data_IF_815581385450
#
_entry.id   IF_815581385450
#
_cell.length_a   1.000
_cell.length_b   1.000
_cell.length_c   1.000
_cell.angle_alpha   90.00
_cell.angle_beta   90.00
_cell.angle_gamma   90.00
#
_symmetry.space_group_name_H-M   'P 1'
#
loop_
_entity.id
_entity.type
_entity.pdbx_description
1 polymer ?
#
# COMPACT_ATOMS: atom_id res chain seq x y z
N UNK A 1 8.61 3.10 8.83
CA UNK A 1 8.70 4.69 8.05
C UNK A 1 10.25 5.52 7.65
N UNK A 2 10.94 5.12 8.61
CA UNK A 2 12.49 6.07 7.89
C UNK A 2 13.56 4.95 6.72
N UNK A 3 14.24 5.54 6.48
CA UNK A 3 14.82 5.03 5.78
C UNK A 3 15.86 3.28 5.98
N UNK A 4 15.97 2.66 5.08
CA UNK A 4 16.38 0.91 5.72
C UNK A 4 14.40 0.82 5.92
N UNK A 5 13.82 0.92 6.08
CA UNK A 5 12.25 0.16 6.62
C UNK A 5 12.22 -1.13 5.77
N UNK A 6 12.05 -0.57 4.12
CA UNK A 6 11.83 -1.59 3.23
C UNK A 6 12.70 -2.48 3.05
N UNK A 7 14.24 -2.21 3.38
CA UNK A 7 15.46 -3.16 3.21
C UNK A 7 14.87 -4.05 4.60
N UNK A 8 14.79 -3.93 5.00
CA UNK A 8 14.07 -4.72 6.38
C UNK A 8 12.99 -5.49 6.27
N UNK A 9 12.02 -4.75 6.20
CA UNK A 9 10.53 -5.58 5.09
C UNK A 9 11.29 -6.57 4.33
N UNK A 10 11.98 -6.68 3.38
CA UNK A 10 12.47 -7.39 2.00
C UNK A 10 12.98 -8.60 3.22
N UNK A 11 13.56 -8.78 4.19
CA UNK A 11 14.44 -10.12 4.53
C UNK A 11 13.51 -10.23 5.21
N UNK A 12 12.41 -9.33 5.83
CA UNK A 12 11.37 -10.25 6.74
C UNK A 12 10.85 -10.94 6.07
N UNK A 13 10.04 -10.55 4.70
CA UNK A 13 9.08 -11.68 4.06
C UNK A 13 9.99 -12.70 3.43
N UNK A 14 11.37 -12.44 2.98
CA UNK A 14 12.39 -13.80 2.42
C UNK A 14 12.09 -14.73 3.64
N UNK A 15 12.65 -14.47 4.38
CA UNK A 15 12.42 -15.29 5.51
C UNK A 15 10.95 -16.29 5.87
N UNK A 16 9.92 -15.30 5.94
CA UNK A 16 8.99 -15.69 5.75
C UNK A 16 8.20 -16.62 4.91
N UNK A 17 8.69 -16.41 3.60
CA UNK A 17 8.50 -17.36 2.63
C UNK A 17 8.86 -18.62 2.81
N UNK A 18 10.40 -18.21 2.48
CA UNK A 18 11.41 -19.34 2.92
C UNK A 18 11.15 -21.11 4.06
N UNK A 19 10.62 -19.89 4.96
CA UNK A 19 10.14 -21.01 6.18
C UNK A 19 8.69 -22.18 5.95
N UNK A 20 8.06 -20.84 5.02
CA UNK A 20 6.67 -21.35 4.50
C UNK A 20 7.00 -22.44 3.40
N UNK A 21 7.89 -22.27 3.04
CA UNK A 21 8.25 -23.43 1.20
C UNK A 21 9.19 -24.83 2.08
N UNK A 22 9.58 -24.17 3.30
CA UNK A 22 10.26 -25.94 3.78
C UNK A 22 9.11 -26.22 4.54
N UNK A 23 7.94 -25.91 5.19
CA UNK A 23 7.04 -26.44 6.14
C UNK A 23 5.93 -26.89 4.80
N UNK A 24 6.23 -26.80 3.86
CA UNK A 24 4.65 -27.16 2.85
C UNK A 24 4.69 -27.29 1.45
N UNK A 25 4.44 -28.01 0.80
CA UNK A 25 4.46 -28.34 -0.58
C UNK A 25 3.23 -27.32 -1.49
N UNK A 26 2.53 -27.24 -0.62
CA UNK A 26 0.98 -26.11 -1.06
C UNK A 26 1.42 -24.74 -0.46
N UNK A 27 2.30 -23.85 -0.95
CA UNK A 27 2.17 -22.58 0.01
C UNK A 27 1.19 -21.55 -1.15
N UNK A 28 0.46 -20.83 -0.45
CA UNK A 28 -0.23 -19.75 -0.93
C UNK A 28 0.55 -18.63 -1.27
N UNK A 29 0.30 -18.05 -2.30
CA UNK A 29 0.90 -16.63 -2.54
C UNK A 29 0.70 -14.88 -2.05
N UNK A 30 0.03 -15.63 -0.93
CA UNK A 30 0.04 -14.37 0.34
C UNK A 30 0.60 -14.56 1.50
N UNK A 31 1.44 -15.69 1.37
CA UNK A 31 2.52 -16.02 3.09
C UNK A 31 3.50 -15.14 2.33
N UNK A 32 3.50 -13.71 3.99
CA UNK A 32 4.15 -12.66 3.95
C UNK A 32 3.92 -11.95 4.53
N UNK A 33 4.21 -10.72 5.34
CA UNK A 33 4.27 -9.42 5.78
C UNK A 33 3.03 -8.44 5.24
N UNK A 34 2.32 -8.06 5.92
CA UNK A 34 0.90 -7.59 5.75
C UNK A 34 1.09 -6.29 6.60
N UNK A 35 0.61 -5.05 5.51
CA UNK A 35 1.09 -3.74 6.04
C UNK A 35 -0.19 -2.76 6.27
N UNK A 36 -1.74 -3.52 7.27
CA UNK A 36 -3.08 -2.63 7.43
C UNK A 36 -2.80 -1.66 7.97
N UNK A 37 -2.32 -0.47 8.18
CA UNK A 37 -1.93 0.74 8.82
C UNK A 37 -3.10 0.92 9.70
N UNK A 38 -4.37 0.73 9.74
CA UNK A 38 -5.36 1.09 10.63
C UNK A 38 -5.49 -0.20 11.81
N UNK A 39 -4.91 -1.47 11.30
CA UNK A 39 -5.30 -2.44 12.25
C UNK A 39 -3.74 -2.75 13.23
N UNK A 40 -2.58 -2.06 12.77
CA UNK A 40 -1.36 -2.22 13.75
C UNK A 40 -1.19 -1.10 14.12
N UNK A 41 -1.06 -1.44 15.27
CA UNK A 41 -0.88 -0.29 16.37
C UNK A 41 0.91 0.89 16.33
N UNK A 42 1.85 -0.01 15.90
CA UNK A 42 3.20 0.39 15.30
C UNK A 42 3.01 1.31 14.35
N UNK A 43 1.95 1.22 13.31
CA UNK A 43 1.86 2.00 12.24
C UNK A 43 0.93 2.62 12.32
N UNK A 44 0.09 2.54 13.15
CA UNK A 44 -0.38 3.93 13.53
C UNK A 44 -0.12 5.18 14.04
N UNK A 45 0.63 4.49 14.74
CA UNK A 45 1.87 5.25 15.83
C UNK A 45 2.79 6.03 14.74
N UNK A 46 3.25 5.40 13.64
CA UNK A 46 3.82 5.75 13.02
C UNK A 46 3.34 6.67 12.00
N UNK A 47 2.49 6.49 11.80
CA UNK A 47 1.60 7.51 10.80
C UNK A 47 1.28 9.09 11.14
N UNK A 48 0.72 8.83 13.08
CA UNK A 48 0.15 9.92 13.34
C UNK A 48 1.42 11.05 13.58
N UNK A 49 2.92 10.33 13.75
CA UNK A 49 3.91 10.96 13.68
C UNK A 49 4.46 11.46 12.36
N UNK A 50 3.63 11.29 11.56
CA UNK A 50 4.32 11.59 10.29
C UNK A 50 5.81 10.85 9.64
N UNK A 51 6.13 9.92 10.19
CA UNK A 51 7.41 9.11 10.28
C UNK A 51 7.20 7.88 8.87
N UNK A 52 5.39 7.41 8.58
CA UNK A 52 4.96 6.83 7.59
C UNK A 52 4.31 7.58 6.63
N UNK A 53 4.51 7.43 5.80
CA UNK A 53 3.65 8.57 4.41
C UNK A 53 3.16 7.21 3.53
N UNK A 54 2.50 7.72 2.89
CA UNK A 54 1.81 6.81 1.80
C UNK A 54 2.47 6.42 0.90
N UNK A 55 3.96 6.91 0.07
CA UNK A 55 4.41 6.85 -0.42
C UNK A 55 5.72 5.97 0.27
N UNK A 56 6.06 5.92 1.66
CA UNK A 56 6.52 4.86 1.80
C UNK A 56 6.06 3.89 2.04
N UNK A 57 4.64 3.73 2.20
CA UNK A 57 4.04 2.44 2.30
C UNK A 57 3.99 1.88 0.91
N UNK A 58 3.72 2.44 0.01
CA UNK A 58 3.78 2.53 -1.93
C UNK A 58 5.28 1.59 -2.05
N UNK A 59 6.06 2.35 -1.54
CA UNK A 59 7.88 1.71 -1.66
C UNK A 59 7.74 0.73 -1.04
N UNK A 60 7.25 0.57 0.31
CA UNK A 60 7.29 -1.18 1.01
C UNK A 60 6.40 -2.35 0.33
N UNK A 61 5.38 -1.61 -0.49
CA UNK A 61 4.92 -2.68 -1.41
C UNK A 61 5.19 -3.27 -2.67
N UNK A 62 6.82 -2.74 -3.04
CA UNK A 62 7.61 -2.95 -3.96
C UNK A 62 7.79 -4.54 -3.50
N UNK A 63 8.04 -4.87 -2.31
CA UNK A 63 8.33 -6.01 -1.36
C UNK A 63 7.88 -6.32 -0.48
N UNK A 64 6.53 -6.48 -0.53
CA UNK A 64 5.73 -6.88 0.22
C UNK A 64 4.39 -8.19 -1.02
N UNK A 65 4.09 -8.66 0.24
CA UNK A 65 2.40 -9.74 -0.41
C UNK A 65 1.40 -9.00 -0.43
N UNK A 66 0.69 -8.03 -0.65
CA UNK A 66 -0.46 -7.83 -0.10
C UNK A 66 -0.63 -6.18 -1.26
N UNK A 67 -0.09 -5.64 -0.59
CA UNK A 67 -0.04 -4.27 -1.44
C UNK A 67 -0.68 -2.81 -0.31
N UNK A 68 -1.56 -2.10 -1.06
CA UNK A 68 -2.01 -0.48 0.26
C UNK A 68 -3.13 -1.13 0.63
N UNK A 69 -3.21 -1.48 2.02
CA UNK A 69 -4.37 -1.90 2.85
C UNK A 69 -4.47 -1.17 3.99
N UNK A 70 -6.56 -0.40 4.02
CA UNK A 70 -6.68 -0.34 5.33
C UNK A 70 -6.15 1.20 5.85
N UNK A 71 -5.52 1.97 4.59
CA UNK A 71 -5.80 3.11 4.52
C UNK A 71 -6.81 4.25 4.19
N UNK A 72 -6.62 5.07 5.57
CA UNK A 72 -7.88 6.05 5.51
C UNK A 72 -6.96 7.21 4.79
N UNK A 73 -8.04 8.05 3.47
CA UNK A 73 -7.52 9.27 2.86
C UNK A 73 -8.31 10.52 3.30
N UNK A 74 -7.80 11.17 2.90
CA UNK A 74 -8.72 12.81 3.52
C UNK A 74 -10.58 12.59 2.21
N UNK A 75 -11.35 12.71 3.05
CA UNK A 75 -12.30 12.75 2.41
C UNK A 75 -13.05 13.62 0.97
N UNK A 76 -12.19 14.53 1.04
CA UNK A 76 -12.41 15.43 -0.04
C UNK A 76 -11.43 14.62 -1.35
N UNK A 77 -10.69 13.90 -1.16
CA UNK A 77 -9.83 13.13 -2.09
C UNK A 77 -10.02 13.18 -3.22
N UNK A 78 -10.36 13.31 -4.58
CA UNK A 78 -10.87 13.46 -5.97
C UNK A 78 -10.76 11.93 -6.34
N UNK A 79 -11.44 11.92 -7.61
CA UNK A 79 -11.26 10.60 -8.57
C UNK A 79 -10.40 10.15 -9.27
N UNK A 80 -10.19 11.42 -9.53
CA UNK A 80 -8.18 11.07 -10.43
C UNK A 80 -7.20 10.74 -9.13
N UNK A 81 -6.81 11.04 -8.26
CA UNK A 81 -5.92 10.84 -6.77
C UNK A 81 -6.43 9.66 -6.98
N UNK A 82 -7.29 9.34 -6.49
CA UNK A 82 -7.95 7.40 -6.23
C UNK A 82 -7.32 6.90 -7.38
N UNK A 83 -7.39 7.37 -8.33
CA UNK A 83 -7.39 6.14 -9.52
C UNK A 83 -5.67 5.97 -9.69
N UNK A 84 -5.45 7.30 -9.52
CA UNK A 84 -3.49 7.33 -9.80
C UNK A 84 -2.98 6.15 -8.50
N UNK A 85 -3.44 6.25 -7.17
CA UNK A 85 -2.75 5.00 -6.36
C UNK A 85 -3.23 4.09 -6.57
N UNK A 86 -4.04 3.67 -7.01
CA UNK A 86 -4.32 2.69 -8.15
C UNK A 86 -3.67 1.92 -9.02
N UNK A 87 -3.60 2.66 -10.09
CA UNK A 87 -2.80 2.62 -11.54
C UNK A 87 -1.36 2.32 -10.58
N UNK A 88 -0.78 2.78 -9.35
CA UNK A 88 0.38 3.07 -8.90
C UNK A 88 1.31 1.60 -8.34
N UNK A 89 0.22 1.44 -7.89
CA UNK A 89 0.32 -0.09 -7.04
C UNK A 89 0.01 -1.18 -7.91
N UNK A 90 -0.86 -0.99 -9.29
CA UNK A 90 -1.30 -1.88 -9.91
C UNK A 90 0.47 -2.16 -11.19
N UNK A 91 0.83 -0.82 -11.55
CA UNK A 91 1.85 -0.74 -12.35
C UNK A 91 3.39 -1.75 -11.68
N UNK A 92 3.20 -1.30 -9.96
CA UNK A 92 4.56 -2.29 -9.42
C UNK A 92 3.91 -3.21 -8.98
N UNK A 93 2.81 -3.93 -9.12
CA UNK A 93 2.32 -5.62 -8.57
C UNK A 93 3.08 -6.12 -10.73
N UNK A 94 2.56 -5.91 -11.47
CA UNK A 94 2.17 -5.47 -12.84
C UNK A 94 3.87 -6.04 -13.11
N UNK A 95 4.94 -5.27 -12.89
CA UNK A 95 6.11 -4.84 -13.18
C UNK A 95 7.04 -5.87 -12.17
N UNK A 96 6.52 -6.05 -11.14
CA UNK A 96 7.21 -7.29 -10.11
C UNK A 96 6.80 -8.53 -10.44
N UNK A 97 5.66 -8.58 -11.35
CA UNK A 97 4.92 -10.31 -11.27
C UNK A 97 4.73 -11.14 -10.06
N UNK A 98 3.74 -9.47 -9.32
CA UNK A 98 3.44 -10.08 -8.23
C UNK A 98 1.62 -9.30 -8.42
N UNK A 99 0.82 -10.03 -6.77
CA UNK A 99 -0.49 -9.61 -6.57
C UNK A 99 -0.75 -8.25 -5.74
N UNK A 100 -1.18 -7.71 -6.30
CA UNK A 100 -1.45 -6.02 -5.39
C UNK A 100 -2.39 -6.04 -5.29
N UNK A 101 -3.49 -5.27 -4.31
CA UNK A 101 -4.24 -5.26 -3.96
C UNK A 101 -4.37 -3.69 -3.46
N UNK A 102 -5.65 -2.64 -3.48
CA UNK A 102 -6.02 -1.21 -3.31
C UNK A 102 -6.77 -1.26 -2.23
N UNK A 103 -6.81 -0.76 -0.44
CA UNK A 103 -7.81 -0.70 -0.01
C UNK A 103 -7.98 0.62 0.75
N UNK A 104 -8.19 1.86 -0.01
CA UNK A 104 -8.32 2.82 0.70
C UNK A 104 -9.94 3.52 1.12
N UNK A 105 -9.66 4.15 1.99
CA UNK A 105 -10.95 4.68 2.57
C UNK A 105 -10.88 6.08 2.81
N UNK A 106 -11.78 6.72 1.80
CA UNK A 106 -12.18 8.09 2.18
C UNK A 106 -12.66 8.32 3.05
N UNK A 107 -12.03 9.07 4.40
CA UNK A 107 -12.96 9.76 5.60
C UNK A 107 -13.49 10.65 5.10
N UNK A 108 -14.93 11.09 4.87
CA UNK A 108 -16.26 11.85 4.58
C UNK A 108 -16.15 13.07 5.91
N UNK A 109 -15.95 13.70 5.72
CA UNK A 109 -15.75 15.13 6.49
C UNK A 109 -14.79 15.25 7.49
N UNK A 110 -13.74 14.63 7.22
CA UNK A 110 -12.56 14.95 7.96
C UNK A 110 -11.06 14.69 6.79
N UNK A 111 -10.26 15.97 7.67
CA UNK A 111 -9.40 16.04 7.02
C UNK A 111 -7.93 15.18 7.21
N UNK A 112 -6.77 15.71 6.61
CA UNK A 112 -5.44 15.34 7.02
C UNK A 112 -5.08 15.15 8.77
N UNK A 113 -4.43 14.24 8.98
CA UNK A 113 -4.33 13.90 10.56
C UNK A 113 -5.44 13.74 11.50
N UNK A 114 -6.51 14.06 11.10
CA UNK A 114 -7.61 13.23 11.92
C UNK A 114 -7.70 12.08 11.98
N UNK A 115 -8.58 11.52 12.92
CA UNK A 115 -8.76 10.25 12.92
C UNK A 115 -10.40 9.50 12.86
N UNK A 116 -10.07 8.20 11.95
CA UNK A 116 -11.72 7.79 11.25
C UNK A 116 -11.72 6.91 12.78
N UNK A 117 -12.34 6.77 13.20
CA UNK A 117 -13.31 4.90 14.03
C UNK A 117 -14.24 4.52 13.36
N UNK A 118 -13.82 3.38 13.29
CA UNK A 118 -14.94 2.61 12.38
C UNK A 118 -15.80 1.82 13.69
N UNK A 119 -15.60 1.92 14.89
CA UNK A 119 -15.86 1.40 16.23
C UNK A 119 -16.12 0.34 16.16
N UNK A 120 -16.61 -0.13 17.22
CA UNK A 120 -16.53 -1.86 17.88
C UNK A 120 -14.69 -2.79 16.88
N UNK A 121 -14.97 -3.50 16.36
CA UNK A 121 -14.20 -4.35 16.30
C UNK A 121 -13.41 -4.32 14.93
N UNK A 122 -14.18 -3.32 14.24
CA UNK A 122 -13.51 -2.68 12.87
C UNK A 122 -12.44 -1.76 13.34
N UNK A 123 -11.51 -1.24 14.02
CA UNK A 123 -10.47 -0.51 14.22
C UNK A 123 -10.84 0.94 14.20
N UNK A 124 -9.99 1.87 13.82
CA UNK A 124 -9.42 2.95 14.13
C UNK A 124 -8.23 3.55 13.01
N UNK A 125 -8.29 4.34 12.37
CA UNK A 125 -6.73 4.94 12.16
C UNK A 125 -6.57 6.18 11.48
N UNK A 126 -5.48 6.66 11.48
CA UNK A 126 -5.27 8.63 11.24
C UNK A 126 -5.53 8.59 10.04
N UNK A 127 -5.93 9.96 9.37
CA UNK A 127 -5.94 10.42 8.11
C UNK A 127 -5.41 10.51 7.81
N UNK A 128 -4.34 9.61 6.33
CA UNK A 128 -2.75 9.71 6.24
C UNK A 128 -2.69 11.06 4.99
N UNK A 129 -2.57 11.98 5.36
CA UNK A 129 -1.68 12.81 3.95
C UNK A 129 -1.49 12.72 3.14
N UNK A 130 -2.42 13.03 1.74
CA UNK A 130 -1.81 13.23 0.67
C UNK A 130 -1.36 14.26 -0.64
N UNK A 131 -0.59 13.76 -1.71
CA UNK A 131 0.29 14.78 -2.16
C UNK A 131 -0.80 15.92 -3.13
N UNK A 132 -0.91 17.63 -3.15
CA UNK A 132 -2.08 18.00 -3.61
C UNK A 132 -1.95 18.54 -4.79
N UNK A 133 -0.90 18.23 -5.77
CA UNK A 133 -0.84 17.46 -7.23
C UNK A 133 -1.70 16.95 -7.86
N UNK A 134 -2.31 17.51 -8.66
CA UNK A 134 -3.52 16.27 -9.49
C UNK A 134 -2.64 15.53 -10.39
N UNK A 135 -3.19 14.03 -10.73
CA UNK A 135 -2.87 13.43 -11.37
C UNK A 135 -3.79 13.10 -12.44
N UNK A 136 -4.48 14.44 -12.68
CA UNK A 136 -5.73 14.10 -13.99
C UNK A 136 -5.46 14.06 -15.18
N UNK A 137 -4.10 14.56 -15.76
CA UNK A 137 -3.45 14.24 -17.07
C UNK A 137 -2.72 12.87 -17.16
N UNK A 138 -2.75 12.37 -16.04
CA UNK A 138 -1.98 10.84 -16.68
C UNK A 138 -3.53 10.29 -16.43
N UNK A 139 -4.73 9.80 -15.78
CA UNK A 139 -5.85 9.51 -15.50
C UNK A 139 -7.05 9.36 -16.92
N UNK A 140 -6.93 10.80 -17.32
CA UNK A 140 -7.71 11.15 -17.98
C UNK A 140 -7.09 10.42 -19.49
N UNK A 141 -5.45 10.25 -20.07
CA UNK A 141 -5.50 9.75 -20.96
C UNK A 141 -5.91 8.42 -21.41
N UNK A 142 -6.85 7.70 -19.96
CA UNK A 142 -7.11 6.40 -20.59
C UNK A 142 -6.56 5.60 -21.34
N UNK A 143 -7.20 4.33 -21.88
CA UNK A 143 -6.98 3.06 -22.72
C UNK A 143 -6.40 1.87 -22.13
N UNK A 144 -5.17 1.77 -21.98
CA UNK A 144 -4.75 0.25 -21.80
C UNK A 144 -3.34 0.81 -21.39
N UNK A 145 -2.37 0.11 -20.28
CA UNK A 145 -0.77 -0.13 -20.00
C UNK A 145 -0.58 -1.06 -20.91
N UNK A 146 0.22 -0.77 -21.78
CA UNK A 146 1.04 -2.50 -22.03
C UNK A 146 1.57 -3.11 -20.88
N UNK A 147 1.54 -4.06 -21.78
CA UNK A 147 2.56 -5.33 -20.43
C UNK A 147 4.38 -4.66 -20.39
N UNK A 148 4.59 -5.41 -19.69
CA UNK A 148 6.08 -4.86 -19.59
C UNK A 148 6.54 -6.23 -20.50
N UNK A 149 7.71 -5.74 -20.91
CA UNK A 149 8.87 -6.69 -21.22
C UNK A 149 9.37 -7.73 -20.23
N UNK A 150 9.30 -8.76 -20.34
CA UNK A 150 9.42 -10.02 -19.21
C UNK A 150 10.77 -10.53 -19.35
N UNK A 151 11.45 -10.71 -21.47
CA UNK A 151 12.20 -11.33 -21.17
C UNK A 151 13.80 -10.50 -21.37
N UNK A 152 13.59 -9.14 -20.73
CA UNK A 152 14.72 -8.69 -21.12
C UNK A 152 14.52 -7.53 -19.35
N UNK A 153 14.79 -8.87 -17.95
CA UNK A 153 15.27 -8.45 -17.16
C UNK A 153 16.88 -8.47 -16.46
N UNK A 154 17.07 -7.12 -15.97
CA UNK A 154 18.88 -7.03 -15.78
C UNK A 154 18.96 -8.21 -15.01
#
# INVERSE_FOLDING_TARGET
>A
GTHGTTAALAMLNDAVKKGGVMASSSVGGLSGAFIPVSEDAGMIKAAREGTLSIEKLEAMTAVCSVGLDMIVIPGDTSVETISAIIADEAAIGMVNSKTTAVRVIPAIGLSDGEELNFGGLLGYGPVMKLRDKSPAKMILRGGRIPAPLQNLKN
#
